data_IF_348034127978
#
_entry.id   IF_348034127978
#
_cell.length_a   1.000
_cell.length_b   1.000
_cell.length_c   1.000
_cell.angle_alpha   90.00
_cell.angle_beta   90.00
_cell.angle_gamma   90.00
#
_symmetry.space_group_name_H-M   'P 1'
#
loop_
_entity.id
_entity.type
_entity.pdbx_description
1 polymer ?
#
# COMPACT_ATOMS: atom_id res chain seq x y z
N UNK A 1 -2.26 4.29 12.76
CA UNK A 1 -1.97 3.11 13.45
C UNK A 1 -0.98 2.14 13.70
N UNK A 2 -0.68 1.76 12.25
CA UNK A 2 0.63 0.90 12.26
C UNK A 2 1.92 1.42 12.28
N UNK A 3 2.56 2.98 12.72
CA UNK A 3 3.54 3.67 12.46
C UNK A 3 4.09 3.31 13.99
N UNK A 4 3.38 2.94 15.04
CA UNK A 4 4.19 2.19 16.22
C UNK A 4 4.68 0.80 15.87
N UNK A 5 4.07 -0.18 15.48
CA UNK A 5 4.09 -1.36 15.24
C UNK A 5 5.24 -1.68 14.33
N UNK A 6 5.37 -0.45 13.08
CA UNK A 6 7.05 -0.34 12.40
C UNK A 6 7.67 -0.05 13.37
N UNK A 7 7.87 1.31 14.76
CA UNK A 7 8.94 1.71 15.24
C UNK A 7 9.29 0.67 16.12
N UNK A 8 8.61 -0.12 16.43
CA UNK A 8 8.90 -1.48 17.45
C UNK A 8 9.58 -2.48 17.00
N UNK A 9 9.69 -2.44 15.55
CA UNK A 9 9.89 -3.91 14.52
C UNK A 9 11.57 -3.36 13.89
N UNK A 10 11.58 -2.23 13.45
CA UNK A 10 12.26 -1.67 12.47
C UNK A 10 13.56 -1.28 13.12
N UNK A 11 14.46 -0.53 13.62
CA UNK A 11 15.62 -0.21 14.15
C UNK A 11 15.59 1.42 13.38
N UNK A 12 15.34 1.22 12.19
CA UNK A 12 15.29 2.81 11.41
C UNK A 12 14.28 2.99 10.77
N UNK A 13 13.60 4.14 10.93
CA UNK A 13 12.81 4.43 9.95
C UNK A 13 12.62 6.01 9.39
N UNK A 14 12.66 6.16 7.73
CA UNK A 14 12.14 7.37 7.58
C UNK A 14 10.86 7.39 6.95
N UNK A 15 10.04 8.31 7.75
CA UNK A 15 8.71 8.83 8.03
C UNK A 15 8.73 9.86 6.85
N UNK A 16 7.67 9.96 5.74
CA UNK A 16 7.48 10.87 4.84
C UNK A 16 6.12 11.37 4.77
N UNK A 17 5.96 12.70 4.41
CA UNK A 17 4.78 12.90 4.15
C UNK A 17 4.72 14.68 3.75
N UNK A 18 3.80 14.96 3.14
CA UNK A 18 3.45 16.64 3.11
C UNK A 18 3.88 17.63 4.46
N UNK A 19 3.49 16.91 5.63
CA UNK A 19 3.21 17.14 7.17
C UNK A 19 3.73 16.51 7.89
N UNK A 20 4.67 17.21 8.96
CA UNK A 20 5.54 16.38 10.19
C UNK A 20 4.53 15.76 10.72
N UNK A 21 4.69 14.63 11.22
CA UNK A 21 3.60 14.20 11.93
C UNK A 21 4.53 14.42 13.46
N UNK A 22 3.55 14.66 14.56
CA UNK A 22 3.96 14.84 15.85
C UNK A 22 4.91 13.23 16.66
N UNK A 23 5.07 14.36 17.56
CA UNK A 23 5.82 13.18 18.01
C UNK A 23 6.73 11.93 17.70
N UNK A 24 7.97 12.62 17.16
CA UNK A 24 9.03 11.44 16.13
C UNK A 24 9.42 10.51 17.18
N UNK A 25 9.96 8.92 17.21
CA UNK A 25 10.28 8.24 18.54
C UNK A 25 11.64 8.12 17.85
N UNK A 26 12.33 7.93 18.92
CA UNK A 26 14.04 7.80 18.98
C UNK A 26 14.66 7.54 17.28
N UNK A 27 14.01 6.02 16.97
CA UNK A 27 14.36 5.43 15.68
C UNK A 27 14.28 5.49 14.43
N UNK A 28 12.86 7.65 14.33
CA UNK A 28 12.47 7.76 13.44
C UNK A 28 13.17 8.72 12.75
N UNK A 29 12.62 9.42 11.47
CA UNK A 29 13.39 10.35 10.77
C UNK A 29 12.49 10.84 10.09
N UNK A 30 12.17 11.88 9.92
CA UNK A 30 10.97 13.08 8.81
C UNK A 30 11.71 13.76 7.50
N UNK A 31 10.99 13.22 6.73
CA UNK A 31 11.85 13.70 5.64
C UNK A 31 10.54 14.11 4.54
N UNK A 32 10.10 15.35 4.62
CA UNK A 32 8.97 16.29 3.72
C UNK A 32 9.26 15.84 1.90
N UNK A 33 8.05 15.31 1.96
CA UNK A 33 8.14 15.52 0.66
C UNK A 33 6.23 15.35 0.44
N UNK A 34 6.30 15.63 -1.21
CA UNK A 34 5.37 15.91 -1.87
C UNK A 34 5.92 14.99 -3.10
N UNK A 35 4.72 13.83 -3.80
CA UNK A 35 4.13 13.05 -4.05
C UNK A 35 4.56 13.82 -5.87
N UNK A 36 3.83 14.80 -5.76
CA UNK A 36 3.82 15.65 -6.89
C UNK A 36 5.22 16.16 -7.34
N UNK A 37 6.20 16.56 -6.59
CA UNK A 37 7.58 16.92 -6.66
C UNK A 37 8.61 15.47 -6.52
N UNK A 38 9.12 14.62 -7.44
CA UNK A 38 9.64 13.75 -7.60
C UNK A 38 11.42 13.71 -7.06
N UNK A 39 11.60 15.43 -6.97
CA UNK A 39 12.91 15.83 -6.12
C UNK A 39 12.70 15.07 -4.66
N UNK A 40 11.88 15.42 -4.13
CA UNK A 40 11.51 15.10 -2.67
C UNK A 40 11.41 13.61 -2.57
N UNK A 41 10.38 13.38 -3.45
CA UNK A 41 10.50 11.92 -3.43
C UNK A 41 11.68 11.21 -3.99
N UNK A 42 12.47 11.30 -4.16
CA UNK A 42 13.51 10.69 -4.03
C UNK A 42 14.71 11.01 -2.96
N UNK A 43 14.49 11.93 -2.43
CA UNK A 43 15.25 12.59 -1.20
C UNK A 43 14.53 11.71 -0.44
N UNK A 44 13.32 11.14 -0.09
CA UNK A 44 12.94 10.50 0.96
C UNK A 44 13.06 8.79 0.86
N UNK A 45 13.55 8.50 -0.22
CA UNK A 45 14.15 7.40 -1.10
C UNK A 45 15.80 7.21 -0.67
N UNK A 46 16.93 8.01 -0.23
CA UNK A 46 18.04 8.06 -0.07
C UNK A 46 18.40 6.80 1.25
N UNK A 47 19.02 6.02 0.63
CA UNK A 47 19.76 4.89 2.14
C UNK A 47 18.50 3.94 2.30
N UNK A 48 17.48 4.17 2.00
CA UNK A 48 16.01 3.31 2.11
C UNK A 48 16.77 1.85 2.01
N UNK A 49 16.13 0.88 2.86
CA UNK A 49 16.02 -0.89 1.87
C UNK A 49 14.93 -1.01 1.56
N UNK A 50 14.10 -0.51 2.11
CA UNK A 50 12.48 -0.87 1.95
C UNK A 50 11.24 0.54 1.85
N UNK A 51 10.32 0.28 1.10
CA UNK A 51 9.15 1.59 0.72
C UNK A 51 7.92 0.70 1.55
N UNK A 52 7.41 1.66 2.36
CA UNK A 52 5.89 1.18 2.20
C UNK A 52 5.03 2.36 2.32
N UNK A 53 4.41 1.85 0.63
CA UNK A 53 4.30 3.50 -0.24
C UNK A 53 2.01 3.07 0.73
N UNK A 54 2.49 4.30 1.30
CA UNK A 54 0.65 4.61 1.79
C UNK A 54 0.18 6.04 1.30
N UNK A 55 1.16 6.47 0.78
CA UNK A 55 0.73 8.45 0.43
C UNK A 55 -0.04 8.23 -0.96
N UNK A 56 -0.88 9.45 -0.86
CA UNK A 56 -2.05 9.76 -2.20
C UNK A 56 -2.98 9.99 -1.53
N UNK A 57 -4.48 10.26 -2.39
CA UNK A 57 -5.75 10.96 -2.13
C UNK A 57 -6.13 9.09 -1.81
N UNK A 58 -7.02 8.78 -0.66
CA UNK A 58 -7.47 7.77 0.21
C UNK A 58 -8.66 7.45 -0.51
N UNK A 59 -9.51 8.23 -0.87
CA UNK A 59 -10.73 8.44 -1.22
C UNK A 59 -11.19 8.78 -2.50
N UNK A 60 -12.42 8.35 -3.02
CA UNK A 60 -13.22 8.98 -4.37
C UNK A 60 -13.44 11.13 -4.52
N UNK A 61 -12.26 10.93 -5.50
CA UNK A 61 -12.64 12.59 -5.12
C UNK A 61 -12.79 12.77 -7.00
N UNK A 62 -12.25 14.03 -7.13
CA UNK A 62 -11.90 15.07 -8.28
C UNK A 62 -10.80 14.51 -8.74
N UNK A 63 -10.88 14.37 -10.55
CA UNK A 63 -10.44 13.78 -11.55
C UNK A 63 -8.47 13.92 -11.24
N UNK A 64 -8.84 15.66 -11.11
CA UNK A 64 -7.27 16.17 -10.96
C UNK A 64 -6.46 15.88 -9.88
N UNK A 65 -7.15 15.95 -8.89
CA UNK A 65 -7.00 15.29 -7.45
C UNK A 65 -5.83 14.12 -7.74
N UNK A 66 -6.75 13.06 -8.21
CA UNK A 66 -6.71 11.47 -7.90
C UNK A 66 -5.40 11.64 -9.23
N UNK A 67 -5.73 12.25 -10.38
CA UNK A 67 -4.28 12.08 -11.60
C UNK A 67 -2.88 12.71 -11.00
N UNK A 68 -3.37 13.42 -9.98
CA UNK A 68 -1.45 14.27 -9.55
C UNK A 68 -1.22 13.12 -8.59
N UNK A 69 -1.82 13.02 -7.30
CA UNK A 69 -1.93 12.28 -6.14
C UNK A 69 -1.92 11.24 -6.61
N UNK A 70 -2.26 9.99 -7.22
CA UNK A 70 -2.40 8.61 -6.98
C UNK A 70 -1.71 8.51 -8.40
N UNK A 71 -1.94 8.66 -9.47
CA UNK A 71 -1.06 8.06 -10.70
C UNK A 71 0.30 8.50 -10.87
N UNK A 72 0.46 9.97 -10.72
CA UNK A 72 1.46 11.08 -10.95
C UNK A 72 2.47 10.89 -9.70
N UNK A 73 2.24 10.79 -8.79
CA UNK A 73 3.06 10.84 -7.25
C UNK A 73 3.46 9.53 -7.43
N UNK A 74 2.38 8.31 -7.49
CA UNK A 74 2.59 6.85 -7.58
C UNK A 74 4.36 6.55 -8.33
N UNK A 75 3.75 6.75 -9.52
CA UNK A 75 4.82 6.66 -10.67
C UNK A 75 6.65 7.55 -9.71
N UNK A 76 6.36 8.38 -9.11
CA UNK A 76 7.56 9.06 -9.02
C UNK A 76 8.11 8.02 -7.87
N UNK A 77 7.00 7.34 -7.06
CA UNK A 77 7.27 6.83 -5.51
C UNK A 77 8.22 5.23 -6.30
N UNK A 78 7.70 4.99 -7.46
CA UNK A 78 8.42 3.81 -8.20
C UNK A 78 9.83 3.72 -8.38
N UNK A 79 9.91 5.03 -9.55
CA UNK A 79 10.47 5.43 -10.37
C UNK A 79 11.62 6.08 -9.31
N UNK A 80 11.59 6.45 -7.82
CA UNK A 80 12.74 7.12 -6.76
C UNK A 80 13.44 6.44 -6.53
N UNK A 81 12.58 5.14 -5.89
CA UNK A 81 12.54 3.68 -5.60
C UNK A 81 13.53 3.38 -5.88
N UNK A 82 13.65 2.70 -7.62
CA UNK A 82 14.21 2.21 -7.89
C UNK A 82 15.66 3.04 -8.62
N UNK A 83 15.25 4.36 -8.62
CA UNK A 83 16.86 5.43 -9.11
C UNK A 83 17.36 4.74 -7.47
N UNK A 84 16.98 4.55 -6.41
CA UNK A 84 17.62 4.87 -4.99
C UNK A 84 18.39 3.66 -4.86
N UNK A 85 18.00 2.83 -5.13
CA UNK A 85 17.96 1.22 -5.05
C UNK A 85 17.34 0.19 -4.39
N UNK A 86 16.49 0.88 -3.93
CA UNK A 86 14.87 0.06 -3.13
C UNK A 86 14.65 -1.13 -3.63
N UNK A 87 14.94 -2.06 -2.78
CA UNK A 87 14.75 -3.39 -3.22
C UNK A 87 13.33 -3.99 -3.03
N UNK A 88 12.89 -3.02 -2.04
CA UNK A 88 10.88 -3.36 -1.84
C UNK A 88 10.31 -2.87 -1.55
N UNK A 89 9.09 -3.12 -1.97
CA UNK A 89 8.12 -2.37 -1.75
C UNK A 89 6.78 -2.47 -1.69
N UNK A 90 6.15 -2.18 -0.53
CA UNK A 90 4.83 -2.66 -0.40
C UNK A 90 3.58 -1.29 -0.64
N UNK A 91 3.12 -1.67 -1.43
CA UNK A 91 2.28 -0.96 -2.04
C UNK A 91 0.49 -0.82 -1.69
N UNK A 92 0.23 0.37 -0.83
CA UNK A 92 -1.52 0.16 -0.49
C UNK A 92 -1.90 0.42 -1.35
N UNK A 93 -2.93 -0.86 -2.44
CA UNK A 93 -3.54 -0.85 -2.92
C UNK A 93 -4.68 -0.89 -2.14
N UNK A 94 -6.26 -1.17 -2.78
CA UNK A 94 -7.61 -1.04 -2.13
C UNK A 94 -8.50 -1.70 -2.80
N UNK A 95 -9.58 -2.40 -1.61
CA UNK A 95 -10.52 -2.92 -2.00
C UNK A 95 -11.82 -2.06 -3.19
N UNK A 96 -11.60 -1.35 -3.33
CA UNK A 96 -11.79 -0.40 -4.53
C UNK A 96 -11.62 -0.65 -6.28
N UNK A 97 -10.40 -1.38 -6.19
CA UNK A 97 -9.65 -2.14 -6.92
C UNK A 97 -10.67 -3.50 -7.78
N UNK A 98 -11.97 -3.67 -6.77
CA UNK A 98 -12.35 -5.09 -7.37
C UNK A 98 -14.23 -4.56 -6.37
N UNK A 99 -14.39 -3.74 -6.52
CA UNK A 99 -15.56 -3.26 -6.17
C UNK A 99 -16.68 -3.28 -6.44
N UNK A 100 -16.95 -3.42 -7.22
CA UNK A 100 -17.94 -3.98 -8.13
C UNK A 100 -18.78 -5.24 -8.29
N UNK A 101 -16.97 -6.14 -7.71
CA UNK A 101 -17.88 -7.77 -7.46
C UNK A 101 -18.70 -7.84 -6.39
N UNK A 102 -20.05 -8.66 -6.83
CA UNK A 102 -21.08 -8.99 -5.59
C UNK A 102 -20.23 -9.41 -4.02
N UNK A 103 -20.89 -9.13 -2.93
CA UNK A 103 -20.38 -9.70 -2.08
C UNK A 103 -20.71 -10.52 -1.42
N UNK A 104 -21.59 -11.89 -1.97
CA UNK A 104 -22.35 -13.27 -2.03
C UNK A 104 -20.94 -14.04 -3.03
N UNK A 105 -20.15 -13.31 -3.51
CA UNK A 105 -19.05 -13.88 -4.50
C UNK A 105 -17.80 -13.78 -3.64
N UNK A 106 -17.68 -15.52 -3.54
CA UNK A 106 -15.80 -15.88 -3.14
C UNK A 106 -14.84 -15.13 -4.42
N UNK A 107 -13.77 -14.53 -3.80
CA UNK A 107 -12.54 -14.12 -5.00
C UNK A 107 -11.67 -14.22 -4.54
N UNK A 108 -10.88 -15.03 -5.17
CA UNK A 108 -9.30 -15.05 -4.85
C UNK A 108 -8.67 -13.53 -5.53
N UNK A 109 -7.41 -13.13 -4.98
CA UNK A 109 -6.85 -11.91 -6.12
C UNK A 109 -6.63 -11.71 -7.08
N UNK A 110 -6.67 -13.02 -8.00
CA UNK A 110 -6.34 -13.11 -9.18
C UNK A 110 -7.13 -12.36 -10.56
N UNK A 111 -8.59 -12.38 -9.88
CA UNK A 111 -9.75 -12.08 -10.31
C UNK A 111 -9.41 -10.70 -11.51
N UNK A 112 -9.91 -10.61 -12.42
CA UNK A 112 -10.47 -9.32 -13.46
C UNK A 112 -10.62 -8.23 -12.62
N UNK A 113 -9.66 -7.21 -12.55
CA UNK A 113 -10.21 -5.79 -11.83
C UNK A 113 -11.87 -5.41 -12.46
N UNK A 114 -12.72 -4.85 -11.50
CA UNK A 114 -13.44 -4.34 -11.38
C UNK A 114 -13.61 -3.27 -10.26
N UNK A 115 -13.20 -1.75 -10.87
CA UNK A 115 -13.36 -0.76 -10.06
C UNK A 115 -14.33 0.05 -9.61
N UNK A 116 -14.89 0.35 -8.67
CA UNK A 116 -15.81 1.42 -8.41
C UNK A 116 -15.68 3.23 -8.27
N UNK A 117 -14.56 3.05 -8.64
CA UNK A 117 -14.37 4.59 -8.31
C UNK A 117 -12.96 5.17 -9.09
N UNK A 118 -12.82 5.88 -9.43
CA UNK A 118 -11.46 6.85 -9.96
C UNK A 118 -10.44 6.01 -9.40
N UNK A 119 -10.78 6.58 -7.80
CA UNK A 119 -9.91 6.07 -6.72
C UNK A 119 -9.82 4.35 -7.05
N UNK A 120 -10.24 3.44 -7.13
CA UNK A 120 -9.92 2.32 -7.23
C UNK A 120 -9.15 2.22 -8.70
N UNK A 121 -9.59 2.75 -9.66
CA UNK A 121 -8.79 2.45 -11.15
C UNK A 121 -7.22 3.20 -10.70
N UNK A 122 -7.21 4.77 -9.80
CA UNK A 122 -5.92 4.60 -9.45
C UNK A 122 -4.73 3.44 -8.81
N UNK A 123 -5.43 2.93 -8.00
CA UNK A 123 -5.24 1.60 -7.30
C UNK A 123 -5.06 0.85 -8.06
N UNK A 124 -5.13 0.10 -8.88
CA UNK A 124 -5.01 -0.60 -10.45
C UNK A 124 -3.30 0.04 -11.11
N UNK A 125 -3.70 1.28 -11.52
CA UNK A 125 -2.11 1.91 -11.82
C UNK A 125 -1.52 1.63 -11.09
N UNK A 126 -1.44 1.57 -9.82
CA UNK A 126 -0.42 1.29 -8.87
C UNK A 126 0.48 -0.22 -9.01
N UNK A 127 -0.85 -1.08 -9.29
CA UNK A 127 -0.68 -2.72 -9.24
C UNK A 127 -0.28 -3.01 -10.40
N UNK A 128 -0.21 -2.45 -11.42
CA UNK A 128 0.40 -2.13 -12.96
C UNK A 128 1.67 -1.62 -12.68
N UNK A 129 2.22 -0.97 -12.23
CA UNK A 129 3.46 -0.47 -12.02
C UNK A 129 4.27 -1.22 -11.16
N UNK A 130 4.03 -1.91 -10.00
CA UNK A 130 4.53 -2.98 -9.40
C UNK A 130 4.59 -4.09 -9.94
N UNK A 131 3.99 -4.68 -10.98
CA UNK A 131 4.09 -5.66 -11.87
C UNK A 131 5.40 -5.34 -13.10
N UNK A 132 5.11 -4.38 -13.50
CA UNK A 132 6.55 -3.30 -14.29
C UNK A 132 7.83 -3.25 -13.60
N UNK A 133 7.69 -2.59 -12.67
CA UNK A 133 9.43 -2.56 -11.36
C UNK A 133 9.68 -4.25 -10.91
N UNK A 134 8.62 -4.79 -10.44
CA UNK A 134 8.78 -6.90 -10.22
C UNK A 134 9.49 -7.24 -11.57
N UNK A 135 9.10 -7.17 -12.55
CA UNK A 135 9.44 -7.79 -13.60
C UNK A 135 10.44 -7.39 -14.50
N UNK A 136 10.85 -6.38 -14.49
CA UNK A 136 11.36 -5.49 -15.40
C UNK A 136 12.68 -5.02 -14.87
N UNK A 137 12.75 -4.50 -13.55
CA UNK A 137 13.80 -4.00 -12.98
C UNK A 137 14.30 -4.68 -11.56
N UNK A 138 13.49 -6.30 -11.22
CA UNK A 138 14.13 -6.92 -10.11
C UNK A 138 13.50 -6.22 -8.52
N UNK A 139 12.69 -5.06 -8.70
CA UNK A 139 12.00 -5.20 -7.08
C UNK A 139 11.08 -6.04 -6.95
N UNK A 140 11.27 -6.68 -5.30
CA UNK A 140 9.87 -7.45 -4.76
C UNK A 140 8.81 -6.31 -4.75
N UNK A 141 7.71 -6.52 -5.09
CA UNK A 141 6.56 -5.74 -4.81
C UNK A 141 5.63 -6.51 -4.59
N UNK A 142 5.21 -5.98 -3.34
CA UNK A 142 3.76 -6.47 -2.28
C UNK A 142 2.45 -5.35 -2.49
N UNK A 143 1.35 -5.90 -3.04
CA UNK A 143 0.00 -4.93 -3.62
C UNK A 143 -0.91 -5.62 -2.58
N UNK A 144 -1.18 -4.54 -1.90
CA UNK A 144 -2.07 -5.10 -0.38
C UNK A 144 -3.81 -4.41 -0.97
N UNK A 145 -4.57 -5.05 -1.80
CA UNK A 145 -5.81 -4.50 -1.55
C UNK A 145 -6.27 -4.51 -0.49
N UNK A 146 -6.57 -3.12 0.24
CA UNK A 146 -7.04 -3.27 1.81
C UNK A 146 -7.98 -2.93 1.42
N UNK A 147 -8.83 -3.60 2.81
CA UNK A 147 -9.92 -3.60 3.12
C UNK A 147 -10.52 -2.64 4.06
N UNK A 148 -10.65 -2.52 5.21
CA UNK A 148 -10.84 -1.23 6.57
C UNK A 148 -10.05 -1.95 7.38
N UNK A 149 -8.77 -0.66 7.57
CA UNK A 149 -8.20 -0.92 8.75
C UNK A 149 -8.33 -0.25 9.90
N UNK A 150 -8.49 -0.99 11.37
CA UNK A 150 -8.48 -0.25 12.72
C UNK A 150 -8.97 -1.29 13.78
N UNK A 151 -8.85 -0.51 14.58
CA UNK A 151 -8.92 -1.61 16.21
C UNK A 151 -10.16 -2.44 16.18
N UNK A 152 -11.41 -2.11 15.52
CA UNK A 152 -12.33 -3.15 15.79
C UNK A 152 -13.24 -2.52 14.29
N UNK A 153 -14.06 -3.80 13.77
CA UNK A 153 -14.76 -3.02 12.87
C UNK A 153 -15.94 -2.30 13.26
N UNK A 154 -16.53 -0.71 12.64
CA UNK A 154 -17.56 -0.37 13.06
C UNK A 154 -19.27 -0.61 12.61
N UNK A 155 -19.23 -1.70 11.89
CA UNK A 155 -20.43 -1.98 10.70
C UNK A 155 -19.91 -3.44 10.40
N UNK A 156 -21.83 -3.73 10.02
CA UNK A 156 -21.46 -4.70 9.16
C UNK A 156 -20.86 -5.57 8.02
N UNK A 157 -20.71 -4.64 7.43
CA UNK A 157 -19.70 -4.58 5.92
C UNK A 157 -18.40 -4.47 6.26
N UNK A 158 -17.75 -3.49 7.17
CA UNK A 158 -16.59 -3.48 7.52
C UNK A 158 -16.27 -4.75 8.43
N UNK A 159 -17.00 -5.53 9.12
CA UNK A 159 -16.55 -6.77 9.81
C UNK A 159 -16.43 -7.79 8.85
N UNK A 160 -16.42 -7.48 7.35
CA UNK A 160 -16.15 -9.43 6.47
C UNK A 160 -15.13 -8.32 5.54
N UNK A 161 -14.33 -6.65 5.50
CA UNK A 161 -13.15 -6.70 5.23
C UNK A 161 -12.78 -6.02 5.54
N UNK A 162 -12.48 -6.21 7.15
CA UNK A 162 -11.77 -5.43 8.44
C UNK A 162 -10.10 -6.23 8.38
N UNK A 163 -9.27 -5.69 8.93
CA UNK A 163 -8.06 -5.73 8.89
C UNK A 163 -7.19 -5.25 10.65
N UNK A 164 -7.16 -6.01 11.49
CA UNK A 164 -6.18 -5.43 12.18
C UNK A 164 -5.01 -4.67 11.94
N UNK A 165 -4.49 -3.41 12.58
CA UNK A 165 -2.98 -3.07 12.99
C UNK A 165 -2.33 -4.06 12.73
N UNK A 166 -2.40 -5.29 13.38
CA UNK A 166 -1.00 -6.13 13.85
C UNK A 166 -1.42 -7.20 12.29
N UNK A 167 -2.45 -7.69 11.89
CA UNK A 167 -2.37 -8.44 10.71
C UNK A 167 -1.92 -7.80 9.47
N UNK A 168 -2.25 -6.29 9.33
CA UNK A 168 -1.52 -5.23 8.92
C UNK A 168 0.16 -5.40 8.48
N UNK A 169 0.61 -5.42 9.86
CA UNK A 169 1.66 -4.88 9.98
C UNK A 169 2.64 -6.60 9.60
N UNK A 170 1.66 -7.76 9.76
CA UNK A 170 2.18 -8.52 9.64
C UNK A 170 2.29 -9.30 7.39
N UNK A 171 1.30 -8.42 7.11
CA UNK A 171 1.30 -8.76 5.90
C UNK A 171 2.35 -7.82 5.05
N UNK A 172 2.52 -6.34 5.78
CA UNK A 172 4.00 -5.08 5.78
C UNK A 172 5.41 -6.30 6.09
N UNK A 173 5.59 -6.75 6.89
CA UNK A 173 6.45 -7.58 6.80
C UNK A 173 6.95 -8.94 6.24
N UNK A 174 5.91 -9.47 5.17
CA UNK A 174 6.09 -10.69 4.27
C UNK A 174 6.48 -9.71 3.03
N UNK A 175 5.63 -8.36 3.06
CA UNK A 175 6.00 -7.75 1.78
C UNK A 175 7.69 -7.08 1.62
N UNK A 176 8.31 -6.76 3.00
CA UNK A 176 9.43 -6.00 3.06
C UNK A 176 10.44 -7.16 3.28
N UNK A 177 10.23 -8.53 4.04
CA UNK A 177 10.98 -9.39 4.28
C UNK A 177 10.95 -10.87 3.35
N UNK A 178 9.92 -11.27 3.23
CA UNK A 178 10.22 -12.84 2.64
C UNK A 178 10.82 -12.92 1.55
N UNK A 179 11.41 -13.79 1.21
CA UNK A 179 12.90 -14.20 0.28
C UNK A 179 12.31 -14.93 -1.16
N UNK A 180 11.38 -15.25 -1.04
CA UNK A 180 10.51 -15.95 -2.58
C UNK A 180 9.42 -14.99 -2.75
N UNK A 181 9.24 -13.80 -2.26
CA UNK A 181 8.41 -12.97 -3.14
C UNK A 181 8.78 -12.07 -3.93
N UNK A 182 8.58 -11.88 -5.11
CA UNK A 182 8.51 -11.06 -6.87
C UNK A 182 7.42 -9.93 -6.98
N UNK A 183 6.11 -10.50 -6.98
CA UNK A 183 5.68 -9.62 -7.20
C UNK A 183 4.13 -10.49 -6.66
N UNK A 184 3.56 -10.01 -5.69
CA UNK A 184 2.08 -10.54 -5.12
C UNK A 184 0.86 -9.55 -5.46
N UNK A 185 -0.33 -9.80 -5.57
CA UNK A 185 -1.48 -8.79 -4.96
C UNK A 185 -1.84 -9.86 -3.86
N UNK A 186 -2.50 -9.26 -2.69
CA UNK A 186 -3.41 -10.05 -1.65
C UNK A 186 -4.29 -8.71 -1.37
N UNK A 187 -4.95 -9.95 -0.49
CA UNK A 187 -6.32 -9.04 0.21
C UNK A 187 -5.73 -8.83 1.65
N UNK A 188 -5.75 -7.35 2.25
CA UNK A 188 -5.56 -6.66 3.18
C UNK A 188 -7.09 -6.93 4.31
N UNK A 189 -7.07 -8.37 4.73
CA UNK A 189 -8.32 -8.53 5.44
C UNK A 189 -7.44 -9.33 6.41
N UNK A 190 -8.38 -9.43 7.81
CA UNK A 190 -7.94 -10.59 8.72
C UNK A 190 -8.76 -11.58 8.84
N UNK A 191 -8.75 -12.73 9.09
CA UNK A 191 -9.28 -13.93 8.97
C UNK A 191 -10.89 -14.20 9.26
N UNK A 192 -11.97 -13.05 8.82
CA UNK A 192 -12.93 -12.65 9.07
C UNK A 192 -14.17 -13.90 8.37
N UNK A 193 -14.81 -14.57 9.27
CA UNK A 193 -15.68 -15.31 9.12
C UNK A 193 -16.66 -15.72 8.15
N UNK A 194 -16.71 -14.05 7.86
CA UNK A 194 -17.99 -13.36 6.64
C UNK A 194 -17.56 -12.59 5.67
N UNK A 195 -15.75 -12.95 5.47
CA UNK A 195 -15.12 -12.61 4.05
C UNK A 195 -15.37 -13.50 3.17
N UNK A 196 -15.68 -12.41 1.80
CA UNK A 196 -15.47 -13.04 0.30
C UNK A 196 -14.53 -12.67 -0.54
N UNK A 197 -12.92 -12.35 0.46
CA UNK A 197 -11.89 -12.36 -0.13
C UNK A 197 -11.51 -13.70 0.75
N UNK A 198 -11.01 -14.34 -0.76
CA UNK A 198 -9.60 -15.33 -0.53
C UNK A 198 -8.79 -15.21 -0.71
N UNK A 199 -7.19 -15.48 0.59
CA UNK A 199 -5.91 -15.50 0.04
C UNK A 199 -5.00 -16.61 -0.33
N UNK A 200 -6.09 -17.62 0.01
CA UNK A 200 -5.70 -19.08 -0.27
C UNK A 200 -5.24 -20.15 -1.27
N UNK A 201 -5.49 -19.28 -2.70
CA UNK A 201 -5.30 -19.46 -4.00
C UNK A 201 -4.21 -18.54 -4.83
#
# INVERSE_FOLDING_TARGET
>A
MIRPLLASTYPEIVLSDIKEPQNLQPNETFIQADLTDPVSVEKACEGVDGVVHLGGYSVEGPWEVILQANIIGCYHMFEAARRKGVKRLVFASSNHAIGFYPRVQRIGPDVVARPDSRYGVSKLFGEGLGALYAYKHGMRVLALRIGNVGERPVDKRRLSIWISPQDLMQLIRIGLEHPELRYEVMYGASLNERSWWDNSV
#
